data_IF_606218576379
#
_entry.id   IF_606218576379
#
_cell.length_a   1.000
_cell.length_b   1.000
_cell.length_c   1.000
_cell.angle_alpha   90.00
_cell.angle_beta   90.00
_cell.angle_gamma   90.00
#
_symmetry.space_group_name_H-M   'P 1'
#
loop_
_entity.id
_entity.type
_entity.pdbx_description
1 polymer ?
#
# COMPACT_ATOMS: atom_id res chain seq x y z
N UNK A 1 19.76 -6.95 -8.78
CA UNK A 1 18.94 -6.73 -7.19
C UNK A 1 19.42 -4.72 -7.33
N UNK A 2 18.36 -4.15 -6.44
CA UNK A 2 18.20 -2.95 -6.37
C UNK A 2 18.00 -2.75 -5.21
N UNK A 3 18.00 -1.71 -4.58
CA UNK A 3 17.69 -1.34 -3.01
C UNK A 3 17.52 -0.13 -2.60
N UNK A 4 16.38 -0.15 -1.80
CA UNK A 4 15.61 1.40 -1.87
C UNK A 4 15.02 1.55 -0.06
N UNK A 5 14.85 2.53 0.01
CA UNK A 5 13.94 3.21 1.36
C UNK A 5 12.84 3.04 1.67
N UNK A 6 12.47 2.27 2.55
CA UNK A 6 10.81 2.63 2.61
C UNK A 6 10.29 4.21 2.69
N UNK A 7 9.09 4.38 2.57
CA UNK A 7 8.73 5.63 2.30
C UNK A 7 6.86 5.65 1.94
N UNK A 8 6.19 6.47 2.30
CA UNK A 8 4.48 6.99 2.39
C UNK A 8 4.57 8.08 1.22
N UNK A 9 3.27 8.27 0.73
CA UNK A 9 3.00 9.31 -0.62
C UNK A 9 1.59 9.25 0.10
N UNK A 10 0.91 10.81 0.55
CA UNK A 10 -0.58 10.64 0.90
C UNK A 10 -0.99 11.31 -0.48
N UNK A 11 -2.20 10.54 -1.22
CA UNK A 11 -2.76 10.67 -1.83
C UNK A 11 -4.06 11.33 -1.95
N UNK A 12 -3.81 12.78 -2.42
CA UNK A 12 -5.32 13.42 -2.31
C UNK A 12 -6.14 13.50 -3.07
N UNK A 13 -7.44 12.73 -2.87
CA UNK A 13 -8.42 12.82 -3.81
C UNK A 13 -8.50 14.23 -4.79
N UNK A 14 -8.83 13.85 -5.80
CA UNK A 14 -9.37 15.61 -6.52
C UNK A 14 -11.27 15.59 -6.65
N UNK A 15 -11.56 16.82 -6.28
CA UNK A 15 -12.96 16.24 -6.58
C UNK A 15 -13.76 16.16 -7.56
N UNK A 16 -15.14 16.11 -7.34
CA UNK A 16 -15.73 14.91 -8.73
C UNK A 16 -16.03 13.90 -8.82
N UNK A 17 -17.08 13.87 -9.68
CA UNK A 17 -16.50 11.71 -10.33
C UNK A 17 -15.46 11.66 -10.87
N UNK A 18 -14.85 12.19 -11.66
CA UNK A 18 -13.41 11.71 -12.32
C UNK A 18 -12.49 11.73 -10.92
N UNK A 19 -12.30 12.37 -9.96
CA UNK A 19 -11.47 12.16 -9.18
C UNK A 19 -11.91 10.96 -8.16
N UNK A 20 -12.92 10.52 -7.94
CA UNK A 20 -13.16 9.32 -7.67
C UNK A 20 -12.69 8.48 -8.26
N UNK A 21 -12.89 8.14 -9.35
CA UNK A 21 -12.13 7.37 -10.58
C UNK A 21 -10.98 6.99 -10.41
N UNK A 22 -10.00 8.68 -10.49
CA UNK A 22 -8.31 8.42 -10.55
C UNK A 22 -8.06 8.20 -9.03
N UNK A 23 -8.72 7.84 -7.81
CA UNK A 23 -8.29 7.26 -6.71
C UNK A 23 -8.27 6.03 -6.44
N UNK A 24 -9.62 5.13 -7.54
CA UNK A 24 -9.40 3.94 -7.96
C UNK A 24 -8.81 3.47 -8.57
N UNK A 25 -8.07 4.44 -9.91
CA UNK A 25 -7.23 3.95 -10.62
C UNK A 25 -6.01 3.38 -10.31
N UNK A 26 -5.56 4.23 -9.31
CA UNK A 26 -3.95 4.34 -8.85
C UNK A 26 -3.99 2.85 -7.98
N UNK A 27 -4.77 2.56 -6.93
CA UNK A 27 -4.52 0.70 -6.90
C UNK A 27 -4.71 0.14 -7.62
N UNK A 28 -5.49 -0.18 -8.32
CA UNK A 28 -5.88 -1.17 -9.45
C UNK A 28 -4.93 -1.22 -10.51
N UNK A 29 -4.04 -0.15 -10.64
CA UNK A 29 -2.74 -0.15 -11.50
C UNK A 29 -1.51 -0.88 -10.78
N UNK A 30 -1.60 -0.47 -9.97
CA UNK A 30 -0.44 -1.21 -8.71
C UNK A 30 -0.74 -2.57 -8.53
N UNK A 31 -2.11 -3.02 -8.52
CA UNK A 31 -2.19 -4.25 -8.44
C UNK A 31 -1.28 -5.34 -9.45
N UNK A 32 -1.79 -4.42 -10.74
CA UNK A 32 -1.60 -5.21 -12.12
C UNK A 32 0.02 -4.69 -12.21
N UNK A 33 1.08 -3.98 -11.33
CA UNK A 33 1.97 -3.31 -12.08
C UNK A 33 1.87 -2.61 -13.13
N UNK A 34 0.98 -1.54 -13.54
CA UNK A 34 0.74 -0.71 -14.80
C UNK A 34 0.68 0.49 -14.08
N UNK A 35 1.13 1.13 -13.61
CA UNK A 35 1.24 2.43 -13.18
C UNK A 35 1.74 3.30 -13.96
N UNK A 36 2.43 2.52 -15.18
CA UNK A 36 2.83 3.63 -16.33
C UNK A 36 1.73 3.99 -17.40
N UNK A 37 0.56 3.45 -17.35
CA UNK A 37 -0.65 3.72 -18.32
C UNK A 37 -1.76 4.56 -17.48
N UNK A 38 -1.15 4.75 -16.57
CA UNK A 38 -2.17 6.02 -15.73
C UNK A 38 -1.69 7.70 -16.95
N UNK A 39 -2.91 8.48 -17.18
CA UNK A 39 -2.68 9.34 -18.67
C UNK A 39 -4.08 10.18 -17.97
N UNK A 40 -4.31 11.14 -18.42
CA UNK A 40 -5.64 11.82 -18.68
C UNK A 40 -6.40 10.97 -19.49
N UNK A 41 -7.28 10.48 -19.06
CA UNK A 41 -8.89 10.25 -19.45
C UNK A 41 -8.64 8.53 -19.44
N UNK A 42 -7.77 8.21 -18.66
CA UNK A 42 -7.90 6.86 -18.45
C UNK A 42 -8.10 5.94 -17.24
N UNK A 43 -8.66 7.06 -16.25
CA UNK A 43 -9.85 6.47 -15.05
C UNK A 43 -10.69 5.74 -15.24
N UNK A 44 -11.77 6.50 -15.89
CA UNK A 44 -13.28 6.38 -16.19
C UNK A 44 -13.12 4.67 -17.27
N UNK A 45 -12.88 4.52 -17.85
CA UNK A 45 -12.76 3.38 -19.12
C UNK A 45 -11.95 2.54 -18.00
N UNK A 46 -10.78 2.38 -17.18
CA UNK A 46 -10.41 1.41 -16.20
C UNK A 46 -11.26 0.81 -15.48
N UNK A 47 -11.99 2.11 -14.86
CA UNK A 47 -12.82 1.96 -13.79
C UNK A 47 -13.76 0.87 -13.94
N UNK A 48 -14.55 1.23 -15.22
CA UNK A 48 -15.65 0.59 -15.95
C UNK A 48 -15.56 -1.04 -16.42
N UNK A 49 -13.42 -1.25 -16.75
CA UNK A 49 -13.50 -2.40 -17.31
C UNK A 49 -13.66 -3.53 -15.87
N UNK A 50 -12.77 -2.84 -14.96
CA UNK A 50 -12.77 -3.42 -13.29
C UNK A 50 -14.65 -3.71 -12.58
N UNK A 51 -15.74 -2.73 -12.91
CA UNK A 51 -17.07 -3.09 -12.38
C UNK A 51 -17.49 -4.07 -13.57
N UNK A 52 -16.82 -4.30 -14.99
CA UNK A 52 -17.56 -4.77 -15.70
C UNK A 52 -17.17 -6.71 -15.58
N UNK A 53 -15.75 -6.60 -15.20
CA UNK A 53 -15.19 -8.15 -13.79
C UNK A 53 -15.36 -8.42 -12.52
N UNK A 54 -16.46 -7.62 -12.37
CA UNK A 54 -16.63 -7.67 -10.96
C UNK A 54 -15.01 -7.54 -9.93
N UNK A 55 -14.42 -6.67 -10.36
CA UNK A 55 -13.48 -6.70 -9.45
C UNK A 55 -12.97 -5.66 -8.69
N UNK A 56 -13.77 -5.49 -7.61
CA UNK A 56 -14.68 -4.69 -6.59
C UNK A 56 -13.39 -3.60 -6.05
N UNK A 57 -12.34 -4.77 -5.71
CA UNK A 57 -10.93 -4.61 -4.36
C UNK A 57 -10.46 -2.88 -4.87
N UNK A 58 -10.24 -2.24 -5.92
CA UNK A 58 -9.75 -1.16 -6.29
C UNK A 58 -11.15 0.07 -6.38
N UNK A 59 -12.22 -0.21 -6.72
CA UNK A 59 -13.17 0.53 -5.99
C UNK A 59 -13.60 0.76 -5.16
N UNK A 60 -13.01 0.05 -3.98
CA UNK A 60 -13.08 0.62 -2.67
C UNK A 60 -12.14 1.86 -2.23
N UNK A 61 -11.57 2.56 -2.86
CA UNK A 61 -10.35 3.41 -2.67
C UNK A 61 -11.01 5.12 -3.50
N UNK A 62 -11.80 4.58 -4.06
CA UNK A 62 -12.95 5.86 -4.47
C UNK A 62 -13.81 6.40 -3.75
N UNK A 63 -13.28 7.88 -2.77
CA UNK A 63 -14.79 8.01 -1.77
C UNK A 63 -15.18 9.07 -2.05
N UNK A 64 -16.81 8.33 -1.68
CA UNK A 64 -17.38 9.08 -1.97
C UNK A 64 -17.95 10.08 -0.82
N UNK A 65 -18.91 11.38 -1.09
CA UNK A 65 -18.90 12.70 -0.08
C UNK A 65 -20.61 12.81 -0.39
N UNK A 66 -21.57 11.98 0.20
CA UNK A 66 -23.25 12.61 -0.28
C UNK A 66 -23.94 13.24 0.59
N UNK A 67 -24.85 14.05 0.46
CA UNK A 67 -25.01 15.03 0.84
C UNK A 67 -26.91 14.99 0.31
N UNK A 68 -27.84 14.67 1.29
CA UNK A 68 -29.62 14.96 0.78
C UNK A 68 -30.22 15.25 2.26
N UNK A 69 -31.44 16.42 1.88
CA UNK A 69 -31.64 16.70 2.91
C UNK A 69 -33.12 15.49 3.05
N UNK A 70 -33.77 15.34 4.39
CA UNK A 70 -35.53 15.05 4.29
C UNK A 70 -36.04 15.49 3.56
N UNK A 71 -36.92 14.22 2.94
CA UNK A 71 -38.02 14.88 1.93
C UNK A 71 -39.47 14.48 2.89
N UNK A 72 -40.36 15.44 2.32
CA UNK A 72 -41.63 15.54 3.28
C UNK A 72 -42.74 15.79 2.18
N UNK A 73 -43.50 15.04 2.31
CA UNK A 73 -44.86 15.12 1.75
C UNK A 73 -46.20 15.90 2.11
N UNK A 74 -46.62 16.83 1.35
CA UNK A 74 -47.80 17.68 1.60
C UNK A 74 -48.88 16.96 1.62
N UNK A 75 -49.57 16.47 2.65
CA UNK A 75 -51.27 16.20 2.51
C UNK A 75 -52.66 17.21 2.73
N UNK A 76 -52.94 17.42 1.90
CA UNK A 76 -54.13 18.65 1.88
C UNK A 76 -53.50 20.07 2.26
N UNK A 77 -52.67 20.47 1.76
CA UNK A 77 -51.65 21.69 2.42
C UNK A 77 -51.71 21.74 3.68
N UNK A 78 -51.78 20.74 4.25
CA UNK A 78 -51.13 20.92 6.02
C UNK A 78 -49.97 19.90 5.72
N UNK A 79 -49.10 20.24 6.80
CA UNK A 79 -47.41 19.85 6.58
C UNK A 79 -47.83 18.21 7.47
N UNK A 80 -47.50 16.70 7.15
CA UNK A 80 -46.64 16.11 6.43
C UNK A 80 -46.54 15.22 7.46
N UNK A 81 -46.10 14.11 5.74
CA UNK A 81 -46.00 12.75 6.46
C UNK A 81 -44.45 12.82 6.20
N UNK A 82 -43.16 12.18 6.97
CA UNK A 82 -41.98 12.23 6.87
C UNK A 82 -41.69 11.08 5.60
N UNK A 83 -41.48 11.34 4.63
CA UNK A 83 -40.59 10.05 3.49
C UNK A 83 -39.65 9.79 3.76
N UNK A 84 -38.85 10.27 4.49
CA UNK A 84 -37.30 9.80 4.43
C UNK A 84 -36.49 10.52 4.31
N UNK A 85 -35.60 9.92 4.58
CA UNK A 85 -34.01 10.46 3.20
C UNK A 85 -34.00 9.56 2.64
N UNK A 86 -33.21 9.99 1.35
CA UNK A 86 -33.20 9.06 0.00
C UNK A 86 -31.64 8.37 0.61
N UNK A 87 -31.19 8.91 1.31
CA UNK A 87 -29.54 8.20 1.63
C UNK A 87 -29.56 7.77 2.72
N UNK A 88 -31.07 7.28 3.71
CA UNK A 88 -30.94 6.45 5.08
C UNK A 88 -30.59 4.83 4.68
N UNK A 89 -30.54 4.00 3.21
CA UNK A 89 -29.56 3.11 2.98
C UNK A 89 -28.84 2.51 3.68
N UNK A 90 -27.89 4.34 3.73
CA UNK A 90 -26.27 4.04 4.35
C UNK A 90 -26.09 3.37 5.58
N UNK A 91 -27.13 3.86 6.53
CA UNK A 91 -27.30 3.38 7.42
C UNK A 91 -26.57 2.04 8.30
N UNK A 92 -27.70 1.70 7.27
CA UNK A 92 -27.13 -0.16 7.24
C UNK A 92 -25.95 -0.56 6.63
N UNK A 93 -25.42 0.09 6.04
CA UNK A 93 -24.03 -0.10 5.33
C UNK A 93 -22.53 -0.27 6.45
N UNK A 94 -22.31 -0.76 6.51
CA UNK A 94 -20.91 -1.19 7.31
C UNK A 94 -19.75 -0.68 6.82
N UNK A 95 -19.39 0.04 5.75
CA UNK A 95 -18.41 0.94 5.29
C UNK A 95 -19.00 2.32 4.89
N UNK A 96 -19.82 2.81 5.08
CA UNK A 96 -20.43 4.17 5.14
C UNK A 96 -20.28 4.50 6.65
N UNK A 97 -19.99 5.68 6.58
CA UNK A 97 -20.64 6.43 7.66
C UNK A 97 -21.85 7.82 7.90
N UNK A 98 -22.46 8.20 8.59
CA UNK A 98 -23.35 8.81 8.50
C UNK A 98 -23.53 9.97 9.71
N UNK A 99 -24.04 11.25 9.40
CA UNK A 99 -24.50 12.27 10.20
C UNK A 99 -25.30 13.05 9.74
N UNK A 100 -26.85 13.01 10.15
CA UNK A 100 -27.52 13.94 10.27
C UNK A 100 -27.19 15.14 10.92
N UNK A 101 -27.09 15.99 10.75
CA UNK A 101 -27.53 17.56 10.79
C UNK A 101 -28.76 18.34 10.22
N UNK A 102 -29.34 18.76 11.27
CA UNK A 102 -30.22 19.93 10.99
C UNK A 102 -31.42 19.57 9.46
N UNK A 103 -31.91 18.21 9.47
CA UNK A 103 -32.65 17.23 8.65
C UNK A 103 -31.79 17.40 7.43
N UNK A 104 -30.54 17.40 7.31
CA UNK A 104 -29.58 16.81 5.83
C UNK A 104 -28.96 15.53 6.17
N UNK A 105 -28.39 14.61 5.47
CA UNK A 105 -28.16 13.62 5.67
C UNK A 105 -26.61 13.31 5.12
N UNK A 106 -25.24 13.63 6.06
CA UNK A 106 -24.65 13.46 5.24
C UNK A 106 -23.92 12.29 5.36
N UNK A 107 -23.33 11.70 4.17
CA UNK A 107 -22.83 10.14 3.94
C UNK A 107 -21.34 10.04 3.57
N UNK A 108 -20.31 9.84 4.07
CA UNK A 108 -18.77 9.32 3.61
C UNK A 108 -19.19 7.53 3.01
N UNK A 109 -18.50 7.35 2.35
CA UNK A 109 -18.95 6.10 1.94
C UNK A 109 -17.49 5.73 0.64
N UNK A 110 -17.64 4.89 -0.46
CA UNK A 110 -16.96 4.24 -1.41
C UNK A 110 -17.25 4.25 -2.50
N UNK A 111 -16.89 4.05 -4.07
CA UNK A 111 -17.52 3.69 -4.96
C UNK A 111 -18.10 2.52 -5.15
N UNK A 112 -17.54 1.49 -4.44
CA UNK A 112 -17.12 -0.49 -4.51
C UNK A 112 -19.35 -0.25 -3.60
N UNK A 113 -19.37 0.03 -2.64
CA UNK A 113 -20.71 0.27 -2.10
C UNK A 113 -21.50 0.31 -2.73
N UNK A 114 -21.18 1.67 -3.90
CA UNK A 114 -22.62 1.66 -5.03
C UNK A 114 -22.78 1.33 -5.83
N UNK A 115 -21.61 0.42 -6.40
CA UNK A 115 -21.42 -0.22 -7.63
C UNK A 115 -22.13 -1.41 -7.31
N UNK A 116 -21.74 -2.28 -5.69
CA UNK A 116 -22.60 -3.45 -5.56
C UNK A 116 -23.93 -3.53 -4.62
N UNK A 117 -24.28 -2.28 -4.83
CA UNK A 117 -26.32 -2.18 -4.24
C UNK A 117 -26.09 -2.09 -5.27
N UNK A 118 -26.08 -1.17 -6.46
CA UNK A 118 -26.90 -0.70 -7.69
C UNK A 118 -26.90 0.61 -7.17
N UNK A 119 -26.40 1.29 -6.50
CA UNK A 119 -26.79 2.83 -6.03
C UNK A 119 -25.83 3.73 -6.89
N UNK A 120 -25.68 3.65 -8.05
CA UNK A 120 -24.52 4.47 -8.75
C UNK A 120 -25.47 6.00 -9.51
N UNK A 121 -26.85 5.88 -9.16
CA UNK A 121 -27.27 6.87 -9.42
C UNK A 121 -27.20 8.18 -8.54
N UNK A 122 -26.84 8.09 -7.40
CA UNK A 122 -26.39 8.20 -5.86
C UNK A 122 -25.40 9.44 -6.66
N UNK A 123 -24.27 9.62 -6.96
CA UNK A 123 -23.29 9.92 -7.80
C UNK A 123 -23.57 11.55 -8.51
N UNK A 124 -25.19 11.16 -9.35
CA UNK A 124 -25.72 12.20 -10.05
C UNK A 124 -26.80 13.14 -9.35
N UNK A 125 -27.20 12.12 -8.03
CA UNK A 125 -28.26 13.10 -6.93
C UNK A 125 -27.80 13.81 -5.97
N UNK A 126 -26.69 13.26 -5.54
CA UNK A 126 -26.20 13.60 -3.88
C UNK A 126 -24.77 13.57 -3.65
N UNK A 127 -23.88 13.67 -4.97
CA UNK A 127 -22.76 14.07 -4.65
C UNK A 127 -22.31 15.28 -4.23
N UNK A 128 -21.31 15.64 -3.67
CA UNK A 128 -21.02 16.36 -3.09
C UNK A 128 -20.04 16.92 -2.48
N UNK A 129 -18.96 17.94 -2.32
CA UNK A 129 -17.43 18.50 -1.80
C UNK A 129 -17.60 17.96 -0.43
N UNK A 130 -16.74 17.14 0.06
CA UNK A 130 -16.42 16.66 1.57
C UNK A 130 -16.88 18.16 2.78
N UNK A 131 -17.38 18.09 3.41
CA UNK A 131 -17.68 19.24 4.44
C UNK A 131 -17.48 19.15 5.57
N UNK A 132 -17.30 19.91 7.11
CA UNK A 132 -17.10 19.25 8.60
C UNK A 132 -17.95 17.93 9.14
N UNK A 133 -18.92 17.80 8.36
CA UNK A 133 -19.78 16.64 8.82
C UNK A 133 -19.77 15.28 8.15
N UNK A 134 -18.90 15.08 7.28
CA UNK A 134 -18.55 13.89 6.66
C UNK A 134 -17.42 13.79 7.40
N UNK A 135 -17.21 12.35 8.02
CA UNK A 135 -15.80 11.55 8.43
C UNK A 135 -14.86 11.45 6.78
N UNK A 136 -13.63 11.92 7.26
CA UNK A 136 -13.08 12.03 6.20
C UNK A 136 -12.53 10.69 5.69
N UNK A 137 -11.94 10.41 4.60
CA UNK A 137 -11.20 8.84 4.47
C UNK A 137 -10.18 9.29 3.70
N UNK A 138 -8.78 9.10 4.17
CA UNK A 138 -7.49 9.02 3.61
C UNK A 138 -6.94 8.39 2.51
N UNK A 139 -6.15 8.50 1.74
CA UNK A 139 -5.53 7.68 0.97
C UNK A 139 -3.93 7.88 0.95
N UNK A 140 -3.05 6.66 1.28
CA UNK A 140 -1.65 6.67 1.57
C UNK A 140 -0.85 5.41 0.64
N UNK A 141 -0.02 5.96 0.05
CA UNK A 141 0.66 4.57 -0.59
C UNK A 141 2.05 4.79 0.15
N UNK A 142 2.01 3.40 0.03
CA UNK A 142 3.59 3.20 1.05
C UNK A 142 4.59 2.39 -0.23
N UNK A 143 5.58 2.48 0.43
CA UNK A 143 6.98 1.92 -0.59
C UNK A 143 7.11 1.27 0.86
N UNK A 144 7.45 -0.29 0.99
CA UNK A 144 7.41 -1.18 2.04
C UNK A 144 7.95 -2.28 1.31
N UNK A 145 8.23 -3.10 2.25
CA UNK A 145 8.68 -4.42 2.58
C UNK A 145 7.39 -5.25 2.73
N UNK A 146 7.25 -6.43 2.14
CA UNK A 146 5.84 -7.85 2.24
C UNK A 146 5.88 -7.79 3.61
N UNK A 147 6.96 -7.85 4.41
CA UNK A 147 6.62 -8.31 6.06
C UNK A 147 5.88 -7.24 7.12
N UNK A 148 6.44 -5.91 6.86
CA UNK A 148 5.57 -4.87 7.58
C UNK A 148 4.00 -4.80 6.92
N UNK A 149 4.37 -5.04 5.31
CA UNK A 149 3.33 -4.38 4.61
C UNK A 149 2.08 -5.56 5.12
N UNK A 150 2.50 -6.99 5.81
CA UNK A 150 1.70 -7.66 6.13
C UNK A 150 0.87 -7.41 7.94
N UNK A 151 1.95 -6.60 8.42
CA UNK A 151 1.57 -5.96 9.78
C UNK A 151 -0.14 -5.14 9.44
N UNK A 152 0.82 -4.00 8.43
CA UNK A 152 -0.59 -2.74 7.87
C UNK A 152 -2.01 -3.30 7.56
N UNK A 153 -1.63 -4.35 6.73
CA UNK A 153 -3.03 -5.35 6.58
C UNK A 153 -3.84 -5.93 7.72
N UNK A 154 -3.76 -6.06 8.63
CA UNK A 154 -4.16 -6.13 10.07
C UNK A 154 -5.23 -5.11 10.73
N UNK A 155 -4.74 -4.24 10.65
CA UNK A 155 -5.66 -3.16 11.07
C UNK A 155 -6.64 -2.36 9.91
N UNK A 156 -8.23 -3.08 9.79
CA UNK A 156 -9.37 -3.29 9.69
C UNK A 156 -10.25 -2.22 10.80
N UNK A 157 -10.82 -1.30 9.74
CA UNK A 157 -11.45 -1.37 8.75
C UNK A 157 -11.19 -0.76 7.95
N UNK A 158 -10.03 -0.68 6.74
CA UNK A 158 -9.62 0.16 5.36
C UNK A 158 -9.54 -0.84 4.49
N UNK A 159 -9.33 -0.33 3.37
CA UNK A 159 -9.19 -0.73 1.76
C UNK A 159 -7.73 -0.65 1.85
N UNK A 160 -8.02 -1.74 1.00
CA UNK A 160 -6.36 -2.39 0.63
C UNK A 160 -6.02 -2.39 -0.64
N UNK A 161 -4.78 -2.45 -1.11
CA UNK A 161 -4.61 -2.80 -2.50
C UNK A 161 -2.43 -2.85 -2.40
N UNK A 162 -2.52 -4.21 -2.97
CA UNK A 162 -0.85 -4.12 -3.17
C UNK A 162 -0.70 -4.72 -4.60
N UNK A 163 0.35 -4.86 -5.20
CA UNK A 163 1.58 -4.87 -5.93
C UNK A 163 0.95 -6.79 -6.00
N UNK A 164 0.91 -7.44 -7.24
CA UNK A 164 0.47 -9.00 -7.21
C UNK A 164 1.72 -9.76 -8.11
N UNK A 165 2.21 -10.51 -6.98
CA UNK A 165 2.83 -11.11 -7.72
C UNK A 165 2.94 -12.57 -8.63
N UNK A 166 1.25 -12.84 -8.27
CA UNK A 166 0.33 -13.66 -9.32
C UNK A 166 1.21 -12.80 -10.82
N UNK A 167 0.62 -11.65 -10.94
CA UNK A 167 0.58 -10.70 -12.42
C UNK A 167 2.22 -10.13 -12.74
N UNK A 168 2.83 -9.74 -11.92
CA UNK A 168 4.32 -8.83 -11.85
C UNK A 168 5.25 -10.31 -11.90
N UNK A 169 6.16 -10.18 -13.62
CA UNK A 169 6.86 -10.77 -13.64
C UNK A 169 8.14 -10.43 -13.55
N UNK A 170 8.98 -10.44 -12.79
CA UNK A 170 10.64 -9.40 -11.95
C UNK A 170 11.43 -9.91 -13.23
N UNK A 171 11.20 -11.17 -14.14
CA UNK A 171 12.38 -11.34 -15.26
C UNK A 171 11.95 -10.52 -16.38
N UNK A 172 11.37 -9.68 -16.61
CA UNK A 172 10.18 -9.12 -17.60
C UNK A 172 10.81 -7.45 -17.61
N UNK A 173 11.77 -7.03 -18.87
CA UNK A 173 11.94 -5.51 -18.82
C UNK A 173 10.98 -4.58 -18.02
N UNK A 174 9.75 -4.31 -18.22
CA UNK A 174 8.81 -3.74 -17.70
C UNK A 174 8.86 -3.94 -16.12
N UNK A 175 9.27 -5.00 -15.18
CA UNK A 175 9.25 -5.16 -13.85
C UNK A 175 10.63 -5.39 -13.33
N UNK A 176 11.57 -4.90 -13.95
CA UNK A 176 12.84 -5.05 -13.67
C UNK A 176 14.00 -5.83 -14.27
N UNK A 177 13.59 -6.08 -15.76
CA UNK A 177 14.51 -6.78 -16.67
C UNK A 177 15.66 -8.52 -15.63
N UNK A 178 14.59 -8.82 -14.69
CA UNK A 178 15.46 -9.73 -13.55
C UNK A 178 16.36 -9.33 -12.37
N UNK A 179 16.16 -7.97 -12.31
CA UNK A 179 16.57 -7.29 -10.68
C UNK A 179 15.22 -7.39 -10.22
N UNK A 180 15.42 -7.91 -9.00
CA UNK A 180 14.38 -7.83 -7.96
C UNK A 180 14.78 -6.39 -7.01
N UNK A 181 13.59 -5.77 -6.53
CA UNK A 181 13.73 -4.95 -5.41
C UNK A 181 13.50 -5.12 -3.96
N UNK A 182 14.32 -4.67 -3.29
CA UNK A 182 14.81 -4.54 -1.97
C UNK A 182 14.14 -3.42 -0.97
N UNK A 183 13.66 -3.58 0.27
CA UNK A 183 13.34 -2.92 1.44
C UNK A 183 14.74 -2.82 1.87
N UNK A 184 15.32 -1.95 1.82
CA UNK A 184 16.52 -1.48 3.36
C UNK A 184 15.58 -1.61 4.41
N UNK A 185 16.33 -2.41 5.84
CA UNK A 185 16.34 -2.32 6.79
C UNK A 185 16.42 -0.88 7.68
N UNK A 186 15.48 -0.61 8.03
CA UNK A 186 15.63 0.45 9.49
C UNK A 186 17.49 0.57 10.02
N UNK A 187 17.26 -0.91 11.01
CA UNK A 187 18.76 -1.06 11.19
C UNK A 187 19.81 -0.93 10.17
N UNK A 188 19.84 -0.92 9.14
CA UNK A 188 21.07 -0.92 8.13
C UNK A 188 20.97 0.29 7.64
N UNK A 189 19.94 1.29 7.43
CA UNK A 189 20.14 2.88 6.88
C UNK A 189 21.54 3.70 7.02
N UNK A 190 22.00 3.27 8.02
CA UNK A 190 23.20 3.85 8.43
C UNK A 190 24.75 3.32 7.92
N UNK A 191 23.82 2.33 7.29
CA UNK A 191 25.42 1.56 6.52
C UNK A 191 25.08 1.47 5.16
N UNK A 192 24.71 2.79 4.54
CA UNK A 192 24.26 2.17 3.28
C UNK A 192 25.31 2.31 2.25
N UNK A 193 26.78 2.63 2.71
CA UNK A 193 27.63 3.01 1.82
C UNK A 193 28.10 1.44 1.92
N UNK A 194 27.84 0.64 2.90
CA UNK A 194 29.04 -0.80 2.93
C UNK A 194 27.99 -1.61 2.08
N UNK A 195 26.69 -1.15 1.94
CA UNK A 195 25.61 -1.99 1.15
C UNK A 195 26.15 -1.58 -0.27
N UNK A 196 26.17 -0.74 -0.36
CA UNK A 196 26.43 -0.08 -2.06
C UNK A 196 28.21 -0.75 -2.39
N UNK A 197 28.88 -0.80 -1.35
CA UNK A 197 30.25 -1.49 -1.56
C UNK A 197 30.36 -2.54 -1.82
N UNK A 198 29.08 -3.82 -1.22
CA UNK A 198 29.10 -4.88 -1.41
C UNK A 198 28.28 -5.15 -2.98
N UNK A 199 27.68 -4.53 -2.54
CA UNK A 199 26.95 -4.48 -4.42
C UNK A 199 27.76 -4.89 -5.27
N UNK A 200 27.32 -6.08 -6.13
CA UNK A 200 27.90 -6.79 -7.57
C UNK A 200 27.44 -4.98 -8.68
N UNK A 201 28.09 -4.64 -9.45
CA UNK A 201 28.15 -3.85 -10.70
C UNK A 201 26.35 -4.78 -11.62
N UNK A 202 25.59 -4.15 -12.07
CA UNK A 202 24.45 -4.71 -12.84
C UNK A 202 24.73 -5.67 -14.45
N UNK A 203 26.11 -4.85 -14.75
CA UNK A 203 26.45 -5.78 -15.66
C UNK A 203 27.31 -7.00 -15.71
N UNK A 204 27.12 -7.56 -14.27
CA UNK A 204 28.16 -8.86 -13.84
C UNK A 204 26.79 -10.10 -13.88
N UNK A 205 27.37 -11.10 -14.66
CA UNK A 205 26.45 -12.30 -15.23
C UNK A 205 25.98 -12.83 -13.58
N UNK A 206 24.86 -12.94 -12.98
CA UNK A 206 23.90 -13.48 -11.86
C UNK A 206 24.54 -14.80 -11.41
N UNK A 207 25.00 -15.68 -12.49
CA UNK A 207 25.98 -17.16 -12.03
C UNK A 207 26.94 -17.01 -11.82
N UNK A 208 27.88 -15.98 -12.20
CA UNK A 208 29.05 -15.34 -11.20
C UNK A 208 28.89 -14.92 -10.09
N UNK A 209 28.21 -13.92 -9.82
CA UNK A 209 28.00 -13.16 -8.72
C UNK A 209 27.84 -14.45 -7.65
N UNK A 210 26.70 -15.09 -7.78
CA UNK A 210 26.35 -16.14 -6.91
C UNK A 210 27.72 -17.01 -6.24
N UNK A 211 28.50 -17.68 -7.70
CA UNK A 211 29.56 -18.32 -7.56
C UNK A 211 30.63 -17.84 -6.60
N UNK A 212 30.73 -16.90 -7.04
CA UNK A 212 31.63 -16.05 -5.78
C UNK A 212 31.34 -15.49 -4.45
N UNK A 213 29.81 -15.15 -4.38
CA UNK A 213 29.66 -15.65 -2.93
C UNK A 213 29.65 -17.21 -2.17
N UNK A 214 29.37 -17.75 -2.90
CA UNK A 214 29.48 -19.22 -2.48
C UNK A 214 31.13 -19.45 -2.27
N UNK A 215 31.84 -18.82 -3.04
CA UNK A 215 33.29 -19.61 -2.92
C UNK A 215 33.99 -18.59 -1.55
N UNK A 216 33.51 -17.24 -1.60
CA UNK A 216 33.84 -16.67 -0.18
C UNK A 216 33.37 -17.40 1.23
N UNK A 217 32.10 -18.62 0.74
CA UNK A 217 31.58 -18.78 1.69
C UNK A 217 32.77 -20.64 2.14
N UNK A 218 32.92 -20.82 0.97
CA UNK A 218 33.42 -21.71 1.12
C UNK A 218 34.91 -21.64 1.84
N UNK A 219 35.51 -20.50 1.50
CA UNK A 219 37.02 -20.42 1.08
C UNK A 219 36.91 -20.02 3.33
N UNK A 220 36.11 -19.22 3.79
CA UNK A 220 36.32 -19.22 5.32
C UNK A 220 35.88 -20.65 5.90
N UNK A 221 34.69 -21.46 5.70
CA UNK A 221 34.89 -22.61 6.39
C UNK A 221 35.89 -23.24 6.40
N UNK A 222 36.70 -23.73 4.62
CA UNK A 222 37.49 -24.84 5.09
C UNK A 222 39.06 -23.99 5.28
N UNK A 223 39.46 -24.45 6.40
CA UNK A 223 40.71 -23.51 6.71
C UNK A 223 42.06 -24.59 5.95
N UNK A 224 41.98 -25.41 5.13
CA UNK A 224 42.69 -26.35 4.79
C UNK A 224 43.57 -25.83 3.67
N UNK A 225 43.11 -24.67 2.81
CA UNK A 225 44.07 -24.06 1.70
C UNK A 225 45.41 -22.89 2.34
N UNK A 226 45.91 -23.37 0.97
CA UNK A 226 47.15 -22.45 1.70
C UNK A 226 47.35 -20.70 1.60
N UNK A 227 47.48 -20.42 3.23
CA UNK A 227 47.33 -19.01 3.66
C UNK A 227 48.30 -17.96 1.98
N UNK A 228 49.20 -18.59 1.45
CA UNK A 228 50.18 -17.42 0.18
C UNK A 228 49.67 -17.68 -0.49
N UNK A 229 48.43 -17.58 -1.18
CA UNK A 229 47.11 -17.12 -2.02
C UNK A 229 46.35 -15.74 -2.32
N UNK A 230 46.73 -15.47 -0.39
CA UNK A 230 45.09 -14.68 -0.25
C UNK A 230 45.28 -13.20 -0.48
N UNK A 231 44.80 -12.72 -1.41
CA UNK A 231 44.91 -11.56 -1.69
C UNK A 231 44.21 -10.70 -0.84
N UNK A 232 44.71 -9.58 -0.59
CA UNK A 232 44.44 -8.90 0.68
C UNK A 232 42.63 -8.13 1.25
N UNK A 233 42.04 -8.57 0.26
CA UNK A 233 41.00 -8.31 0.45
C UNK A 233 39.96 -9.60 1.02
N UNK A 234 39.94 -10.30 1.91
CA UNK A 234 38.79 -10.90 1.99
C UNK A 234 38.07 -10.11 3.23
N UNK A 235 36.61 -9.99 2.42
CA UNK A 235 35.65 -9.22 2.76
C UNK A 235 35.28 -10.25 4.36
N UNK A 236 35.67 -9.20 5.16
CA UNK A 236 34.95 -9.99 6.45
C UNK A 236 33.14 -10.45 5.71
N UNK A 237 33.26 -11.87 6.38
CA UNK A 237 32.08 -11.98 5.94
C UNK A 237 30.81 -11.69 7.50
N UNK A 238 30.28 -10.42 7.41
CA UNK A 238 29.15 -10.37 8.12
C UNK A 238 27.88 -10.25 7.65
N UNK A 239 27.24 -9.19 9.00
CA UNK A 239 25.46 -9.13 8.66
C UNK A 239 25.25 -8.81 7.63
N UNK A 240 25.88 -8.13 6.84
CA UNK A 240 25.66 -7.20 5.18
C UNK A 240 25.80 -8.55 4.37
N UNK A 241 26.98 -9.09 4.47
CA UNK A 241 27.16 -10.18 3.29
C UNK A 241 26.00 -11.16 3.57
N UNK A 242 25.84 -11.73 4.76
CA UNK A 242 24.74 -12.70 4.97
C UNK A 242 23.57 -12.27 4.56
N UNK A 243 23.22 -11.10 4.96
CA UNK A 243 22.12 -10.56 4.30
C UNK A 243 21.56 -10.55 2.71
N UNK A 244 22.18 -9.84 2.22
CA UNK A 244 22.91 -9.97 0.61
C UNK A 244 22.85 -11.00 0.18
N UNK A 245 23.75 -12.13 0.40
CA UNK A 245 23.91 -13.56 -0.34
C UNK A 245 22.10 -13.85 0.05
N UNK A 246 21.60 -13.90 1.26
CA UNK A 246 20.07 -14.69 0.89
C UNK A 246 19.46 -13.82 -0.12
N UNK A 247 19.48 -12.46 -0.43
CA UNK A 247 18.39 -11.94 -1.40
C UNK A 247 18.91 -12.08 -2.60
N UNK A 248 20.36 -12.33 -3.01
CA UNK A 248 20.93 -12.40 -4.31
C UNK A 248 20.58 -14.39 -4.75
N UNK A 249 20.72 -14.71 -3.66
CA UNK A 249 20.43 -16.09 -4.24
C UNK A 249 18.68 -16.49 -4.55
N UNK A 250 18.25 -15.38 -3.22
CA UNK A 250 16.57 -15.54 -4.14
C UNK A 250 16.56 -15.15 -5.33
N UNK A 251 17.07 -13.97 -5.63
CA UNK A 251 17.05 -13.08 -7.15
C UNK A 251 17.04 -14.17 -8.04
N UNK A 252 18.24 -15.13 -7.94
CA UNK A 252 18.80 -16.20 -8.70
C UNK A 252 18.19 -17.07 -8.77
N UNK A 253 17.73 -17.85 -7.68
CA UNK A 253 16.72 -18.65 -7.89
C UNK A 253 15.48 -18.50 -8.88
N UNK A 254 14.95 -17.50 -8.36
CA UNK A 254 13.71 -16.97 -8.86
C UNK A 254 13.73 -16.69 -10.55
N UNK A 255 14.79 -15.99 -10.94
CA UNK A 255 15.19 -15.59 -12.47
C UNK A 255 15.11 -17.27 -13.29
N UNK A 256 16.07 -18.25 -12.55
CA UNK A 256 16.00 -19.82 -12.67
C UNK A 256 15.38 -20.47 -13.39
N UNK A 257 13.95 -20.10 -12.16
CA UNK A 257 12.84 -20.77 -12.00
C UNK A 257 11.62 -20.49 -13.39
N UNK A 258 12.02 -19.32 -13.63
CA UNK A 258 11.22 -18.66 -14.81
C UNK A 258 11.80 -19.06 -16.23
N UNK A 259 13.47 -18.25 -16.12
CA UNK A 259 13.86 -18.66 -17.08
C UNK A 259 14.19 -20.01 -17.99
N UNK A 260 14.64 -21.07 -17.07
CA UNK A 260 15.04 -22.30 -17.23
C UNK A 260 14.34 -22.98 -16.87
N UNK A 261 13.83 -23.12 -15.51
CA UNK A 261 12.04 -24.39 -15.79
C UNK A 261 10.88 -24.07 -16.24
N UNK A 262 11.16 -22.86 -16.79
CA UNK A 262 9.30 -22.54 -17.30
C UNK A 262 8.26 -22.61 -16.10
N UNK A 263 8.66 -22.13 -15.23
CA UNK A 263 7.80 -21.51 -13.85
C UNK A 263 7.03 -20.44 -14.28
N UNK A 264 5.61 -20.29 -13.78
CA UNK A 264 5.12 -18.85 -14.02
C UNK A 264 5.08 -18.55 -12.25
N UNK A 265 5.19 -16.56 -12.90
CA UNK A 265 5.21 -16.11 -11.22
C UNK A 265 4.78 -16.63 -10.26
N UNK A 266 3.23 -17.06 -10.54
CA UNK A 266 2.55 -17.61 -9.82
C UNK A 266 3.53 -18.78 -8.98
N UNK A 267 3.59 -19.64 -9.59
CA UNK A 267 4.52 -20.85 -9.17
C UNK A 267 5.96 -20.21 -8.37
N UNK A 268 6.79 -19.62 -9.02
CA UNK A 268 8.48 -18.81 -8.61
C UNK A 268 8.27 -18.13 -7.26
N UNK A 269 7.23 -17.23 -7.29
CA UNK A 269 7.09 -16.54 -5.83
C UNK A 269 7.27 -16.97 -4.84
N UNK A 270 7.10 -18.22 -4.59
CA UNK A 270 7.19 -19.21 -3.37
C UNK A 270 8.39 -18.69 -3.02
N UNK A 271 9.68 -18.57 -3.34
CA UNK A 271 11.03 -18.35 -3.28
C UNK A 271 11.35 -16.77 -3.03
N UNK A 272 10.28 -15.87 -3.28
CA UNK A 272 10.75 -14.49 -2.84
C UNK A 272 10.69 -14.20 -1.25
N UNK A 273 11.67 -13.40 -0.64
CA UNK A 273 11.71 -12.87 0.74
C UNK A 273 10.61 -12.04 1.18
N UNK A 274 10.24 -11.49 2.20
CA UNK A 274 9.64 -10.75 2.97
C UNK A 274 10.61 -9.52 2.72
N UNK A 275 12.11 -9.41 2.59
CA UNK A 275 12.38 -8.05 2.35
C UNK A 275 11.89 -7.54 0.73
N UNK A 276 11.35 -7.78 0.32
CA UNK A 276 11.09 -7.78 -1.19
C UNK A 276 10.35 -6.30 -1.24
N UNK A 277 10.22 -5.35 -1.94
CA UNK A 277 9.67 -4.44 -1.92
C UNK A 277 8.04 -4.70 -2.55
N UNK A 278 7.16 -4.05 -1.89
CA UNK A 278 5.92 -4.50 -1.87
C UNK A 278 4.46 -3.28 -1.79
N UNK A 279 4.68 -2.42 -3.47
CA UNK A 279 3.85 -1.59 -3.10
C UNK A 279 2.60 -1.80 -2.26
N UNK A 280 1.90 -0.69 -1.59
CA UNK A 280 0.93 -0.59 -0.59
C UNK A 280 0.06 0.54 -0.55
N UNK A 281 -1.31 0.23 -1.05
CA UNK A 281 -2.23 1.26 -0.89
C UNK A 281 -3.33 1.18 0.80
N UNK A 282 -3.26 1.64 1.29
CA UNK A 282 -4.49 2.23 2.00
C UNK A 282 -5.50 3.54 2.06
N UNK A 283 -6.95 2.81 1.67
CA UNK A 283 -7.38 3.94 2.03
C UNK A 283 -8.52 3.53 3.41
N UNK A 284 -8.41 4.83 4.46
CA UNK A 284 -9.41 4.82 5.91
C UNK A 284 -9.85 6.19 6.42
N UNK A 285 -11.20 5.53 6.98
CA UNK A 285 -11.51 7.13 7.62
C UNK A 285 -10.51 7.56 8.64
N UNK A 286 -10.68 8.87 8.96
CA UNK A 286 -9.46 9.42 10.34
C UNK A 286 -9.80 8.43 11.47
N UNK A 287 -11.02 8.20 11.91
CA UNK A 287 -11.12 7.34 12.93
C UNK A 287 -9.28 6.12 12.65
N UNK A 288 -10.41 5.48 11.64
CA UNK A 288 -8.90 4.60 11.83
C UNK A 288 -7.82 4.61 11.66
N UNK A 289 -7.43 5.54 10.95
CA UNK A 289 -6.36 6.04 10.84
C UNK A 289 -5.22 6.36 12.35
N UNK A 290 -6.36 6.92 12.93
CA UNK A 290 -6.05 7.52 14.81
C UNK A 290 -5.78 5.71 15.38
N UNK A 291 -6.54 5.02 14.78
CA UNK A 291 -6.13 4.02 15.69
C UNK A 291 -4.54 3.19 15.01
N UNK A 292 -3.94 3.23 13.77
CA UNK A 292 -3.10 2.72 12.79
C UNK A 292 -2.33 3.58 13.87
N UNK A 293 -2.36 4.68 14.01
CA UNK A 293 -1.28 5.87 14.50
C UNK A 293 -1.03 5.14 16.10
N UNK A 294 -1.82 5.25 17.11
CA UNK A 294 -2.31 4.55 18.25
C UNK A 294 -1.03 3.37 18.69
N UNK A 295 -1.09 2.26 17.63
CA UNK A 295 -0.55 1.25 17.53
C UNK A 295 0.82 0.87 16.70
N UNK A 296 0.99 1.60 15.50
CA UNK A 296 1.81 1.69 14.52
C UNK A 296 3.01 3.16 15.22
N UNK A 297 2.86 4.18 15.38
CA UNK A 297 3.43 5.22 15.59
C UNK A 297 3.74 5.45 17.28
N UNK A 298 2.26 5.30 17.91
CA UNK A 298 2.78 5.80 19.68
C UNK A 298 3.21 4.43 20.38
N UNK A 299 2.62 2.80 19.90
CA UNK A 299 3.12 1.83 20.49
C UNK A 299 1.89 1.46 21.77
N UNK A 300 0.46 1.98 21.91
CA UNK A 300 -0.30 1.67 23.13
C UNK A 300 0.00 -0.07 23.64
N UNK A 301 0.32 -1.00 23.03
CA UNK A 301 0.03 -2.02 23.41
C UNK A 301 1.03 -2.70 23.21
N UNK A 302 2.60 -2.08 23.10
CA UNK A 302 3.96 -2.69 23.20
C UNK A 302 4.59 -1.53 22.21
N UNK A 303 5.92 -1.45 22.10
CA UNK A 303 6.55 -1.04 21.05
C UNK A 303 6.50 -1.50 20.02
N UNK A 304 6.13 -0.47 18.49
CA UNK A 304 6.06 -0.94 17.52
C UNK A 304 7.29 -1.59 16.93
N UNK A 305 7.11 -2.35 15.93
CA UNK A 305 8.62 -2.88 15.46
C UNK A 305 8.93 -1.51 14.27
N UNK A 306 10.28 -1.33 14.54
CA UNK A 306 11.17 -0.27 13.94
C UNK A 306 10.89 -0.07 12.04
N UNK A 307 10.41 -0.98 11.72
CA UNK A 307 10.19 -0.65 9.98
C UNK A 307 8.74 0.09 10.12
N UNK A 308 8.05 -0.52 10.90
CA UNK A 308 6.32 0.04 11.02
C UNK A 308 6.14 1.25 11.85
N UNK A 309 7.06 1.60 12.71
CA UNK A 309 7.36 2.72 13.16
C UNK A 309 8.12 3.90 12.39
N UNK A 310 9.18 3.85 11.65
CA UNK A 310 9.77 4.17 10.52
C UNK A 310 8.74 4.70 9.47
N UNK A 311 7.59 4.57 9.19
CA UNK A 311 6.87 4.61 8.20
C UNK A 311 5.29 5.35 8.97
N UNK A 312 5.13 4.91 10.39
CA UNK A 312 3.92 5.47 10.42
C UNK A 312 4.36 6.44 11.54
N UNK A 313 5.10 6.81 12.21
CA UNK A 313 5.49 7.99 13.41
C UNK A 313 5.86 9.47 12.03
N UNK A 314 6.34 9.13 10.94
CA UNK A 314 6.43 10.36 9.99
C UNK A 314 5.09 10.78 9.34
N UNK A 315 4.51 9.94 8.97
CA UNK A 315 2.63 9.73 8.76
C UNK A 315 1.90 10.52 9.53
N UNK A 316 2.07 9.86 11.30
CA UNK A 316 1.43 10.76 12.03
C UNK A 316 2.25 12.21 11.97
N UNK A 317 2.71 12.66 12.20
CA UNK A 317 3.34 14.06 11.88
C UNK A 317 2.87 15.00 10.75
N UNK A 318 2.67 14.03 9.62
CA UNK A 318 2.10 14.92 8.51
C UNK A 318 0.42 15.28 8.87
N UNK A 319 0.07 13.95 8.94
CA UNK A 319 -1.29 14.02 9.13
C UNK A 319 -1.54 15.11 10.28
N UNK A 320 -0.98 15.59 11.33
CA UNK A 320 -0.38 16.88 12.22
C UNK A 320 -0.67 18.35 11.35
N UNK A 321 0.56 17.86 10.64
CA UNK A 321 0.85 19.06 10.14
C UNK A 321 -0.21 19.88 8.84
N UNK A 322 -0.75 18.97 8.14
CA UNK A 322 -2.02 18.96 7.30
C UNK A 322 -3.27 19.34 8.20
N UNK A 323 -3.58 19.08 9.26
CA UNK A 323 -4.69 19.42 10.16
C UNK A 323 -5.61 18.08 10.08
N UNK A 324 -5.28 17.32 9.26
CA UNK A 324 -6.07 16.36 9.09
C UNK A 324 -6.53 15.19 10.89
N UNK A 325 -5.39 15.24 11.52
CA UNK A 325 -5.52 15.63 13.42
C UNK A 325 -5.38 16.19 13.97
N UNK A 326 -5.43 16.81 14.88
CA UNK A 326 -5.30 17.38 15.91
C UNK A 326 -4.14 16.84 17.14
N UNK A 327 -3.82 17.71 17.79
CA UNK A 327 -2.66 17.60 19.18
C UNK A 327 -3.85 16.33 20.34
N UNK A 328 -5.03 16.97 20.74
CA UNK A 328 -6.07 16.64 21.32
C UNK A 328 -6.32 14.59 20.78
N UNK A 329 -6.35 14.74 19.46
CA UNK A 329 -6.31 13.08 19.08
C UNK A 329 -5.23 12.37 19.85
N UNK A 330 -3.92 12.96 19.48
CA UNK A 330 -2.87 12.47 19.96
C UNK A 330 -2.73 12.16 21.71
N UNK A 331 -3.23 12.96 22.29
CA UNK A 331 -3.02 13.30 23.66
C UNK A 331 -4.17 12.21 24.40
N UNK A 332 -5.13 12.16 23.94
CA UNK A 332 -6.15 10.83 23.92
C UNK A 332 -5.90 9.65 23.69
N UNK A 333 -4.76 9.91 22.76
CA UNK A 333 -4.06 8.35 21.92
C UNK A 333 -2.98 7.98 23.89
N UNK A 334 -2.49 8.80 23.80
CA UNK A 334 -1.64 8.43 25.03
C UNK A 334 -1.94 8.38 26.07
N UNK A 335 -3.39 8.73 26.62
CA UNK A 335 -3.98 8.17 27.68
C UNK A 335 -5.02 7.62 28.09
N UNK A 336 -5.14 6.70 27.00
CA UNK A 336 -6.08 5.56 27.24
C UNK A 336 -4.94 4.02 27.03
#
# INVERSE_FOLDING_TARGET
MEFITAGFEIIEQEPGIEGIYKAAELPGRICYGSQDKIAPGTAEPFIKGLMKTNHGAPLEHGTVYLKANDSYSYVNNIELEYDGNPLDKYYHNKYSKCKNVDDVLYVTTNLRVLFENNWMSDLDNYLCEPTEYHERRYQVRFTIDRFTGEEFLRHRVASFNRESTRYVTYTKEKFGGGSITFIIPTWLLDRMDEIEEASYPKEYNQDYVMSEMCYKIYKKYNNNLDEDKLSDNILELDDIFYWMFALKATEWSYNKLINECGWRAEQARVVLPCAINSPLIKTAFISDWKHFFDLRAIGKTGKPHPQAEELALPLMNEFLEKGYISNNDIENIKNK
#
